data_IF_148153132890
#
_entry.id   IF_148153132890
#
_cell.length_a   1.000
_cell.length_b   1.000
_cell.length_c   1.000
_cell.angle_alpha   90.00
_cell.angle_beta   90.00
_cell.angle_gamma   90.00
#
_symmetry.space_group_name_H-M   'P 1'
#
loop_
_entity.id
_entity.type
_entity.pdbx_description
1 polymer ?
#
# COMPACT_ATOMS: atom_id res chain seq x y z
N UNK A 1 -43.57 -17.86 13.82
CA UNK A 1 -42.49 -16.94 12.79
C UNK A 1 -41.72 -17.63 11.69
N UNK A 2 -42.20 -17.08 10.76
CA UNK A 2 -41.65 -17.72 9.49
C UNK A 2 -40.07 -17.12 9.43
N UNK A 3 -39.07 -17.74 9.45
CA UNK A 3 -37.24 -17.80 9.33
C UNK A 3 -37.51 -17.58 8.01
N UNK A 4 -37.55 -15.96 7.57
CA UNK A 4 -36.92 -15.72 6.26
C UNK A 4 -35.16 -16.36 5.78
N UNK A 5 -34.56 -17.85 5.19
CA UNK A 5 -33.45 -18.37 5.52
C UNK A 5 -33.17 -18.03 3.95
N UNK A 6 -32.28 -18.21 2.98
CA UNK A 6 -31.71 -17.97 2.07
C UNK A 6 -30.89 -18.98 1.93
N UNK A 7 -30.77 -19.86 0.15
CA UNK A 7 -29.89 -20.39 -0.10
C UNK A 7 -28.99 -19.30 -0.58
N UNK A 8 -27.62 -19.33 -0.65
CA UNK A 8 -26.55 -18.80 -0.88
C UNK A 8 -25.53 -19.70 -2.30
N UNK A 9 -25.44 -19.12 -3.27
CA UNK A 9 -24.87 -19.55 -4.67
C UNK A 9 -23.37 -18.63 -4.50
N UNK A 10 -22.74 -19.29 -5.05
CA UNK A 10 -21.28 -18.90 -5.59
C UNK A 10 -21.21 -18.91 -7.38
N UNK A 11 -20.83 -18.16 -8.19
CA UNK A 11 -20.79 -18.18 -9.33
C UNK A 11 -19.25 -18.02 -9.77
N UNK A 12 -18.53 -18.92 -9.97
CA UNK A 12 -17.27 -19.11 -10.74
C UNK A 12 -17.19 -19.74 -12.57
N UNK A 13 -16.55 -18.63 -12.73
CA UNK A 13 -15.80 -18.89 -14.42
C UNK A 13 -17.70 -19.07 -14.99
N UNK A 14 -18.79 -18.29 -14.71
CA UNK A 14 -19.95 -18.30 -15.47
C UNK A 14 -20.90 -19.67 -15.16
N UNK A 15 -20.25 -20.75 -13.91
CA UNK A 15 -21.43 -20.96 -13.35
C UNK A 15 -21.45 -21.21 -11.40
N UNK A 16 -22.69 -21.41 -11.86
CA UNK A 16 -23.60 -20.85 -10.15
C UNK A 16 -23.36 -22.25 -9.30
N UNK A 17 -23.02 -22.17 -7.99
CA UNK A 17 -22.23 -23.71 -7.36
C UNK A 17 -23.51 -23.19 -5.42
N UNK A 18 -23.71 -23.90 -5.86
CA UNK A 18 -24.62 -24.08 -4.06
C UNK A 18 -23.16 -23.68 -3.05
N UNK A 19 -23.83 -23.22 -2.44
CA UNK A 19 -22.35 -22.66 -1.23
C UNK A 19 -23.06 -22.79 0.13
N UNK A 20 -23.97 -22.54 0.38
CA UNK A 20 -24.94 -22.80 1.56
C UNK A 20 -26.44 -23.04 1.76
N UNK A 21 -27.08 -23.75 2.48
CA UNK A 21 -28.56 -23.35 2.30
C UNK A 21 -28.51 -23.13 4.01
N UNK A 22 -29.86 -22.55 3.98
CA UNK A 22 -30.74 -22.47 4.82
C UNK A 22 -29.99 -21.01 6.08
N UNK A 23 -29.12 -19.78 5.49
CA UNK A 23 -28.42 -19.11 5.80
C UNK A 23 -29.79 -17.49 6.12
N UNK A 24 -29.37 -17.14 7.20
CA UNK A 24 -30.44 -16.36 8.20
C UNK A 24 -29.15 -15.15 8.45
N UNK A 25 -28.06 -15.54 8.51
CA UNK A 25 -27.08 -13.99 8.67
C UNK A 25 -26.33 -14.30 7.25
N UNK A 26 -25.85 -12.67 6.80
CA UNK A 26 -25.48 -12.32 5.73
C UNK A 26 -24.60 -11.18 5.91
N UNK A 27 -23.27 -11.47 6.12
CA UNK A 27 -22.44 -9.71 6.76
C UNK A 27 -21.57 -9.63 5.36
N UNK A 28 -21.67 -8.19 4.72
CA UNK A 28 -20.84 -8.54 3.71
C UNK A 28 -19.68 -7.55 4.70
N UNK A 29 -18.53 -7.99 4.04
CA UNK A 29 -17.14 -7.04 4.41
C UNK A 29 -16.03 -6.82 3.34
N UNK A 30 -15.37 -5.53 3.40
CA UNK A 30 -14.48 -5.24 2.43
C UNK A 30 -14.47 -6.62 1.30
N UNK A 31 -13.90 -7.25 1.42
CA UNK A 31 -13.41 -8.60 0.38
C UNK A 31 -13.98 -10.03 -0.01
N UNK A 32 -14.94 -9.95 1.31
CA UNK A 32 -15.51 -11.07 1.53
C UNK A 32 -16.95 -11.11 2.29
N UNK A 33 -17.72 -12.18 2.30
CA UNK A 33 -18.73 -12.43 2.84
C UNK A 33 -19.26 -13.26 3.89
N UNK A 34 -19.03 -12.95 5.18
CA UNK A 34 -19.80 -14.02 6.30
C UNK A 34 -20.98 -14.24 6.11
N UNK A 35 -21.20 -15.87 6.18
CA UNK A 35 -22.37 -16.58 6.28
C UNK A 35 -22.79 -17.11 7.74
N UNK A 36 -23.70 -17.13 7.77
CA UNK A 36 -24.28 -18.20 9.45
C UNK A 36 -25.56 -18.60 8.70
N UNK A 37 -25.80 -20.21 8.95
CA UNK A 37 -27.32 -20.80 8.58
C UNK A 37 -27.80 -20.87 9.76
N UNK A 38 -29.37 -21.44 9.83
CA UNK A 38 -29.74 -21.76 10.80
C UNK A 38 -29.67 -23.09 12.18
N UNK A 39 -28.62 -23.54 11.46
CA UNK A 39 -27.98 -24.45 12.28
C UNK A 39 -26.33 -24.48 12.96
N UNK A 40 -26.03 -22.98 12.88
CA UNK A 40 -25.13 -22.21 13.28
C UNK A 40 -23.47 -22.55 12.69
N UNK A 41 -23.98 -22.77 11.38
CA UNK A 41 -22.52 -23.55 10.62
C UNK A 41 -21.83 -22.26 10.00
N UNK A 42 -20.52 -21.75 9.67
CA UNK A 42 -20.33 -20.13 9.58
C UNK A 42 -19.25 -20.29 8.41
N UNK A 43 -19.67 -19.47 7.66
CA UNK A 43 -18.52 -19.83 6.09
C UNK A 43 -18.18 -18.07 5.89
N UNK A 44 -16.71 -18.19 5.32
CA UNK A 44 -16.09 -16.46 4.81
C UNK A 44 -15.86 -17.03 3.38
N UNK A 45 -16.24 -16.12 2.81
CA UNK A 45 -16.00 -16.62 1.12
C UNK A 45 -15.32 -15.33 0.82
N UNK A 46 -14.55 -15.41 -0.06
CA UNK A 46 -14.08 -14.15 -0.93
C UNK A 46 -14.65 -13.54 -2.09
N UNK A 47 -15.97 -12.71 -1.89
CA UNK A 47 -16.78 -12.80 -2.67
C UNK A 47 -17.38 -11.61 -2.61
N UNK A 48 -18.77 -11.23 -3.64
CA UNK A 48 -19.02 -9.72 -3.19
C UNK A 48 -20.15 -10.11 -3.80
N UNK A 49 -21.57 -9.71 -3.39
CA UNK A 49 -23.17 -9.78 -3.10
C UNK A 49 -23.46 -9.19 -5.08
N UNK A 50 -23.49 -10.44 -5.66
CA UNK A 50 -24.16 -9.93 -7.04
C UNK A 50 -25.28 -9.77 -7.23
N UNK A 51 -26.29 -10.70 -6.74
CA UNK A 51 -27.91 -10.21 -6.69
C UNK A 51 -28.24 -11.06 -5.48
N UNK A 52 -29.64 -10.48 -4.88
CA UNK A 52 -30.45 -10.60 -3.61
C UNK A 52 -32.08 -11.17 -4.09
N UNK A 53 -31.96 -12.07 -4.33
CA UNK A 53 -33.41 -12.73 -4.64
C UNK A 53 -34.63 -12.60 -3.25
N UNK A 54 -35.04 -12.07 -2.79
CA UNK A 54 -35.77 -12.28 -1.01
C UNK A 54 -36.92 -12.85 -1.28
N UNK A 55 -37.53 -12.82 -2.05
CA UNK A 55 -39.02 -13.83 -2.80
C UNK A 55 -38.55 -14.83 -3.09
N UNK A 56 -37.24 -15.32 -3.62
CA UNK A 56 -37.21 -16.56 -3.79
C UNK A 56 -36.08 -17.29 -2.65
N UNK A 57 -35.80 -16.54 -1.94
CA UNK A 57 -35.03 -17.00 -0.88
C UNK A 57 -33.52 -17.14 -1.06
N UNK A 58 -33.14 -16.55 -2.61
CA UNK A 58 -32.15 -16.58 -2.99
C UNK A 58 -30.57 -15.50 -3.06
N UNK A 59 -29.62 -16.07 -2.92
CA UNK A 59 -28.23 -14.70 -2.69
C UNK A 59 -27.59 -15.41 -3.63
N UNK A 60 -27.21 -14.66 -4.32
CA UNK A 60 -26.19 -15.21 -5.53
C UNK A 60 -25.04 -14.19 -5.23
N UNK A 61 -23.66 -15.44 -5.24
CA UNK A 61 -22.36 -14.40 -5.07
C UNK A 61 -21.71 -14.45 -5.85
N UNK A 62 -20.99 -13.44 -6.10
CA UNK A 62 -19.90 -13.20 -7.41
C UNK A 62 -18.24 -14.00 -7.03
N UNK A 63 -17.54 -14.56 -6.79
CA UNK A 63 -16.10 -14.45 -7.04
C UNK A 63 -15.39 -13.02 -7.11
N UNK A 64 -14.73 -12.66 -6.33
CA UNK A 64 -13.74 -12.02 -6.80
C UNK A 64 -12.61 -12.89 -6.85
N UNK A 65 -12.11 -12.43 -8.54
CA UNK A 65 -11.23 -12.83 -9.17
C UNK A 65 -10.07 -11.99 -8.77
N UNK A 66 -9.23 -13.07 -7.98
CA UNK A 66 -7.84 -12.13 -7.62
C UNK A 66 -6.59 -12.21 -8.74
N UNK A 67 -7.33 -12.50 -9.88
CA UNK A 67 -6.27 -12.35 -10.90
C UNK A 67 -6.25 -10.97 -11.65
N UNK A 68 -7.57 -10.35 -11.42
CA UNK A 68 -7.82 -9.25 -12.17
C UNK A 68 -6.95 -7.65 -11.32
N UNK A 69 -6.66 -8.26 -10.07
CA UNK A 69 -6.05 -7.01 -9.37
C UNK A 69 -4.33 -7.53 -9.46
N UNK A 70 -3.35 -8.78 -9.62
CA UNK A 70 -2.34 -8.37 -9.84
C UNK A 70 -1.81 -7.24 -10.39
N UNK A 71 -2.07 -6.70 -11.68
CA UNK A 71 -1.49 -5.42 -12.37
C UNK A 71 -1.65 -4.30 -11.37
N UNK A 72 -2.48 -4.27 -10.19
CA UNK A 72 -2.32 -2.63 -9.42
C UNK A 72 -1.72 -3.01 -7.85
N UNK A 73 -0.83 -4.31 -7.88
CA UNK A 73 0.09 -4.22 -6.60
C UNK A 73 1.20 -3.64 -7.05
N UNK A 74 1.68 -2.85 -5.89
CA UNK A 74 2.94 -2.23 -5.79
C UNK A 74 3.50 -2.55 -4.30
N UNK A 75 4.77 -1.77 -4.61
CA UNK A 75 5.44 -2.15 -3.13
C UNK A 75 5.75 -1.63 -2.71
N UNK A 76 6.33 -1.25 -1.03
CA UNK A 76 6.65 -0.13 -0.13
C UNK A 76 7.18 -0.51 0.84
N UNK A 77 8.15 0.64 1.45
CA UNK A 77 9.19 0.40 2.02
C UNK A 77 8.48 0.69 3.84
N UNK A 78 8.74 -0.17 4.98
CA UNK A 78 8.28 0.35 5.82
C UNK A 78 9.69 0.82 6.82
N UNK A 79 9.68 1.85 8.06
CA UNK A 79 11.07 1.29 8.89
C UNK A 79 10.20 0.28 10.22
N UNK A 80 11.33 -0.38 10.32
CA UNK A 80 11.40 -1.23 11.59
C UNK A 80 11.65 -0.26 12.90
N UNK A 81 10.37 0.66 13.33
CA UNK A 81 10.89 1.20 14.73
C UNK A 81 9.53 1.86 15.48
N UNK A 82 9.49 1.60 16.43
CA UNK A 82 8.31 2.13 16.92
C UNK A 82 7.78 3.64 17.32
N UNK A 83 8.94 4.30 16.95
CA UNK A 83 8.70 5.95 17.12
C UNK A 83 8.82 7.22 16.30
N UNK A 84 8.90 5.95 15.07
CA UNK A 84 9.15 6.80 13.53
C UNK A 84 10.32 7.47 13.01
N UNK A 85 11.41 7.14 14.35
CA UNK A 85 12.80 7.63 13.75
C UNK A 85 13.48 6.78 14.62
N UNK A 86 15.02 6.78 14.25
CA UNK A 86 15.86 6.06 15.09
C UNK A 86 17.08 6.74 15.36
N UNK A 87 17.57 6.31 16.50
CA UNK A 87 18.83 7.16 16.89
C UNK A 87 20.17 7.10 16.46
N UNK A 88 21.26 7.92 16.72
CA UNK A 88 22.17 7.62 16.29
C UNK A 88 22.89 6.40 17.09
N UNK A 89 23.52 6.12 15.88
CA UNK A 89 24.03 3.85 15.93
C UNK A 89 23.34 3.31 16.44
N UNK A 90 21.75 3.23 15.74
CA UNK A 90 21.08 2.50 15.76
C UNK A 90 20.90 1.76 14.63
N UNK A 91 20.74 0.36 15.06
CA UNK A 91 20.38 -0.37 13.36
C UNK A 91 19.46 0.03 12.67
N UNK A 92 19.74 1.07 11.51
CA UNK A 92 18.68 0.78 10.77
C UNK A 92 17.90 -0.31 9.85
N UNK A 93 16.67 -0.45 10.23
CA UNK A 93 16.22 -2.19 9.47
C UNK A 93 14.76 -1.08 9.08
N UNK A 94 14.54 -1.56 7.45
CA UNK A 94 13.42 -1.62 6.89
C UNK A 94 12.79 -3.12 6.42
N UNK A 95 11.23 -3.16 6.45
CA UNK A 95 10.71 -4.06 5.69
C UNK A 95 10.29 -3.89 4.24
N UNK A 96 10.28 -4.59 3.05
CA UNK A 96 9.37 -4.14 1.71
C UNK A 96 8.22 -5.23 1.64
N UNK A 97 7.05 -4.18 1.76
CA UNK A 97 6.51 -4.96 1.75
C UNK A 97 5.17 -5.13 0.30
N UNK A 98 4.73 -6.04 -0.23
CA UNK A 98 4.34 -6.22 -1.41
C UNK A 98 2.31 -6.15 -1.24
N UNK A 99 1.66 -5.38 -1.89
CA UNK A 99 0.24 -5.54 -1.50
C UNK A 99 -0.44 -4.15 -2.52
N UNK A 100 -1.78 -3.41 -1.81
CA UNK A 100 -2.63 -2.85 -2.45
C UNK A 100 -2.58 -1.66 -1.56
N UNK A 101 -2.54 -0.33 -1.37
CA UNK A 101 -3.22 0.33 -0.40
C UNK A 101 -3.17 0.39 0.91
N UNK A 102 -1.33 -0.02 1.23
CA UNK A 102 -1.66 -0.84 2.85
C UNK A 102 -1.73 -2.04 2.78
N UNK A 103 -2.42 -2.91 2.33
CA UNK A 103 -2.87 -4.04 2.80
C UNK A 103 -1.81 -4.86 2.04
N UNK A 104 -1.11 -5.60 2.79
CA UNK A 104 -0.22 -6.72 2.09
C UNK A 104 -0.78 -7.41 1.71
N UNK A 105 -0.13 -8.37 0.40
CA UNK A 105 -0.55 -9.49 0.28
C UNK A 105 0.32 -10.87 1.27
N UNK A 106 -0.54 -11.75 1.79
CA UNK A 106 -0.13 -12.61 2.46
C UNK A 106 1.88 -13.49 2.34
N UNK A 107 1.68 -13.93 1.22
CA UNK A 107 2.57 -14.63 0.58
C UNK A 107 2.97 -13.56 -1.35
N UNK A 108 3.85 -12.54 -0.92
CA UNK A 108 4.16 -11.95 -2.16
C UNK A 108 5.07 -12.91 -3.12
N UNK A 109 5.06 -12.54 -4.64
CA UNK A 109 5.68 -13.16 -5.31
C UNK A 109 6.53 -12.08 -6.14
N UNK A 110 7.96 -12.25 -5.65
CA UNK A 110 8.77 -10.71 -6.28
C UNK A 110 9.36 -11.51 -7.65
N UNK A 111 9.62 -10.52 -8.83
CA UNK A 111 10.46 -11.00 -9.87
C UNK A 111 11.43 -10.34 -9.53
N UNK A 112 12.55 -9.55 -10.44
CA UNK A 112 13.86 -8.85 -10.03
C UNK A 112 13.49 -8.20 -9.20
N UNK A 113 13.97 -8.48 -7.76
CA UNK A 113 14.32 -6.86 -6.59
C UNK A 113 15.36 -6.98 -6.52
N UNK A 114 15.58 -5.50 -6.43
CA UNK A 114 16.95 -4.88 -5.91
C UNK A 114 16.65 -3.82 -5.08
N UNK A 115 17.32 -3.28 -3.75
CA UNK A 115 17.25 -2.42 -3.08
C UNK A 115 18.63 -1.35 -3.53
N UNK A 116 18.38 0.02 -2.83
CA UNK A 116 19.74 1.16 -2.97
C UNK A 116 19.32 1.74 -1.54
N UNK A 117 20.38 2.51 -1.09
CA UNK A 117 20.60 3.22 -0.12
C UNK A 117 21.43 4.45 -0.57
N UNK A 118 20.72 5.57 -0.08
CA UNK A 118 21.13 6.75 -0.90
C UNK A 118 21.98 7.83 0.58
N UNK A 119 22.47 7.99 0.69
CA UNK A 119 23.33 8.58 2.15
C UNK A 119 24.55 9.49 1.47
N UNK A 120 24.54 10.74 1.82
CA UNK A 120 25.65 12.01 1.69
C UNK A 120 25.49 12.16 0.24
N UNK A 121 25.10 11.76 -0.80
CA UNK A 121 24.70 11.76 -2.11
C UNK A 121 25.63 10.24 -2.80
N UNK A 122 26.08 9.63 -2.01
CA UNK A 122 26.45 8.76 -2.65
C UNK A 122 25.30 7.35 -2.59
N UNK A 123 24.86 6.49 -3.56
CA UNK A 123 24.60 5.45 -3.86
C UNK A 123 25.01 4.19 -3.54
N UNK A 124 24.39 3.04 -2.60
CA UNK A 124 25.41 1.53 -2.30
C UNK A 124 23.80 0.64 -2.50
N UNK A 125 23.88 -0.45 -3.17
CA UNK A 125 23.10 -1.31 -3.14
C UNK A 125 23.18 -1.90 -2.22
N UNK A 126 22.08 -2.61 -1.49
CA UNK A 126 21.63 -3.46 0.13
C UNK A 126 21.20 -4.45 0.05
N UNK A 127 21.86 -5.57 0.55
CA UNK A 127 21.49 -6.80 0.55
C UNK A 127 19.71 -7.13 1.15
N UNK A 128 19.12 -8.14 -0.05
CA UNK A 128 18.01 -8.37 0.79
C UNK A 128 17.42 -9.95 1.79
N UNK A 129 17.37 -9.82 2.46
CA UNK A 129 17.14 -11.01 3.30
C UNK A 129 15.32 -11.13 3.23
N UNK A 130 15.04 -12.23 3.02
CA UNK A 130 13.53 -13.16 2.62
C UNK A 130 13.53 -13.68 3.85
N UNK A 131 12.60 -12.66 5.34
CA UNK A 131 12.48 -13.78 6.36
C UNK A 131 10.38 -14.20 5.90
N UNK A 132 10.71 -15.48 5.42
CA UNK A 132 8.89 -15.69 5.07
C UNK A 132 8.15 -15.27 4.66
N UNK A 133 7.31 -14.00 4.49
CA UNK A 133 6.58 -13.91 3.78
C UNK A 133 6.84 -12.05 3.42
N UNK A 134 8.00 -11.33 4.53
CA UNK A 134 8.44 -10.05 4.54
C UNK A 134 9.91 -10.33 3.81
N UNK A 135 10.42 -9.25 3.62
CA UNK A 135 11.68 -9.08 2.66
C UNK A 135 12.56 -7.72 3.65
N UNK A 136 13.34 -8.14 4.18
CA UNK A 136 13.94 -7.39 5.06
C UNK A 136 15.22 -6.44 4.59
N UNK A 137 15.70 -5.14 5.02
CA UNK A 137 17.00 -4.72 4.71
C UNK A 137 17.29 -4.10 5.85
N UNK A 138 18.99 -4.12 5.63
CA UNK A 138 19.55 -3.63 7.07
C UNK A 138 20.44 -2.54 6.73
N UNK A 139 20.12 -1.23 6.40
CA UNK A 139 21.04 -0.57 6.53
C UNK A 139 22.55 -0.33 6.86
N UNK A 140 22.50 -1.20 8.62
CA UNK A 140 23.34 -0.40 9.24
C UNK A 140 23.49 0.67 10.22
N UNK A 141 24.11 0.60 10.70
CA UNK A 141 24.16 2.29 12.09
C UNK A 141 24.39 3.49 11.35
N UNK A 142 23.06 4.04 11.23
CA UNK A 142 22.85 5.56 10.86
C UNK A 142 23.51 6.22 11.34
N UNK A 143 24.55 7.25 11.05
CA UNK A 143 24.68 8.64 10.89
C UNK A 143 23.63 9.77 11.76
N UNK A 144 23.79 11.01 12.54
CA UNK A 144 22.67 11.44 12.66
C UNK A 144 22.44 12.30 11.10
N UNK A 145 20.80 12.35 10.59
CA UNK A 145 20.74 12.67 9.58
C UNK A 145 19.52 12.36 8.86
N UNK A 146 19.29 12.58 7.19
CA UNK A 146 18.20 11.74 6.44
C UNK A 146 19.23 10.87 5.96
N UNK A 147 18.61 9.47 5.67
CA UNK A 147 18.64 8.56 5.22
C UNK A 147 17.64 8.34 4.05
N UNK A 148 17.69 8.06 2.72
CA UNK A 148 17.10 7.85 1.69
C UNK A 148 16.87 6.11 0.93
N UNK A 149 15.84 5.45 1.51
CA UNK A 149 16.40 4.11 0.96
C UNK A 149 15.13 3.65 -0.59
N UNK A 150 15.26 3.15 -1.14
CA UNK A 150 14.34 2.69 -2.28
C UNK A 150 14.38 1.33 -2.61
N UNK A 151 13.62 0.98 -3.77
CA UNK A 151 13.32 -0.87 -4.27
C UNK A 151 12.80 -0.41 -5.46
N UNK A 152 13.44 -1.74 -6.15
CA UNK A 152 13.15 -1.75 -7.28
C UNK A 152 12.28 -2.94 -7.59
N UNK A 153 11.33 -3.48 -8.06
CA UNK A 153 11.08 -4.61 -8.71
C UNK A 153 11.12 -4.48 -10.19
N UNK A 154 11.53 -5.29 -10.78
CA UNK A 154 11.57 -5.23 -12.08
C UNK A 154 10.79 -6.67 -12.99
N UNK A 155 9.37 -6.14 -13.69
CA UNK A 155 8.75 -7.51 -14.09
C UNK A 155 8.62 -7.19 -15.45
N UNK A 156 8.41 -8.22 -15.81
CA UNK A 156 8.08 -8.16 -18.02
C UNK A 156 7.39 -6.86 -18.01
N UNK A 157 6.00 -6.24 -17.63
CA UNK A 157 5.32 -5.85 -17.98
C UNK A 157 4.95 -4.24 -17.20
N UNK A 158 5.50 -4.57 -15.45
CA UNK A 158 5.48 -3.60 -15.05
C UNK A 158 6.41 -3.22 -14.12
N UNK A 159 6.80 -2.12 -14.03
CA UNK A 159 8.10 -1.48 -12.73
C UNK A 159 7.79 -0.74 -11.54
N UNK A 160 8.02 -1.57 -10.53
CA UNK A 160 7.24 -0.74 -9.02
C UNK A 160 8.73 -0.52 -8.37
N UNK A 161 8.65 1.08 -7.91
CA UNK A 161 9.74 1.69 -6.90
C UNK A 161 8.95 2.04 -5.83
N UNK A 162 9.67 1.71 -4.81
CA UNK A 162 9.22 2.07 -3.46
C UNK A 162 10.42 2.88 -2.89
N UNK A 163 10.17 3.97 -2.54
CA UNK A 163 11.10 4.82 -1.32
C UNK A 163 10.23 5.41 -0.19
N UNK A 164 11.31 5.68 0.57
CA UNK A 164 11.09 6.31 2.15
C UNK A 164 12.53 6.86 2.75
N UNK A 165 12.29 8.19 3.17
CA UNK A 165 13.67 8.79 3.78
C UNK A 165 12.84 8.14 5.35
N UNK A 166 14.42 7.48 5.85
CA UNK A 166 14.57 7.65 7.04
C UNK A 166 14.91 8.87 8.09
N UNK A 167 14.91 9.67 8.97
CA UNK A 167 15.12 10.22 10.31
C UNK A 167 15.95 9.39 11.33
N UNK A 168 17.52 9.95 11.05
CA UNK A 168 18.28 9.29 12.39
C UNK A 168 18.65 10.31 13.16
N UNK A 169 18.34 10.65 14.54
CA UNK A 169 18.43 11.92 15.37
C UNK A 169 16.92 12.63 15.26
N UNK A 170 17.24 13.94 14.85
CA UNK A 170 16.13 15.04 15.61
C UNK A 170 16.70 16.39 14.68
N UNK A 171 15.85 16.99 13.99
CA UNK A 171 15.92 18.15 13.76
C UNK A 171 16.59 18.39 12.24
N UNK A 172 16.54 17.79 11.37
CA UNK A 172 17.30 17.88 10.02
C UNK A 172 16.17 18.76 9.27
N UNK A 173 17.58 19.97 8.36
CA UNK A 173 17.10 20.85 7.68
C UNK A 173 17.86 20.87 6.42
N UNK A 174 17.30 19.62 5.86
CA UNK A 174 18.09 18.88 4.54
C UNK A 174 17.45 19.48 3.41
N UNK A 175 17.87 19.84 2.48
CA UNK A 175 17.28 19.85 1.05
C UNK A 175 17.36 18.16 0.84
N UNK A 176 15.79 17.92 0.07
CA UNK A 176 15.56 16.92 0.07
C UNK A 176 15.59 16.33 -1.72
N UNK A 177 16.61 15.80 -2.11
CA UNK A 177 16.91 15.59 -3.59
C UNK A 177 16.55 14.39 -4.28
N UNK A 178 16.12 14.48 -5.69
CA UNK A 178 15.51 13.29 -6.18
C UNK A 178 16.69 12.41 -5.71
N UNK A 179 16.27 11.08 -6.00
CA UNK A 179 17.28 9.72 -6.29
C UNK A 179 17.82 9.08 -7.60
N UNK A 180 16.54 9.88 -8.43
CA UNK A 180 16.55 9.40 -10.27
C UNK A 180 15.99 8.19 -10.17
N UNK A 181 15.41 7.68 -9.49
CA UNK A 181 14.22 6.64 -10.11
C UNK A 181 13.24 7.34 -11.37
N UNK A 182 12.77 6.90 -12.19
CA UNK A 182 12.12 7.26 -13.68
C UNK A 182 10.95 7.59 -13.26
N UNK A 183 10.24 7.29 -12.03
CA UNK A 183 8.83 7.77 -11.54
C UNK A 183 9.11 7.91 -10.18
N UNK A 184 9.49 9.37 -10.03
CA UNK A 184 9.42 9.76 -8.08
C UNK A 184 8.67 10.54 -7.79
N UNK A 185 8.59 10.21 -6.47
CA UNK A 185 7.59 11.50 -5.54
C UNK A 185 8.77 11.84 -4.51
N UNK A 186 9.35 13.57 -4.44
CA UNK A 186 9.77 14.10 -4.08
C UNK A 186 8.98 15.14 -3.15
N UNK A 187 9.41 14.73 -1.71
CA UNK A 187 8.58 15.65 -0.96
C UNK A 187 9.71 17.00 -0.83
N UNK A 188 8.61 17.83 -0.27
CA UNK A 188 9.17 19.36 -0.18
C UNK A 188 9.79 19.65 0.81
N UNK A 189 9.74 18.97 2.26
CA UNK A 189 10.10 18.66 3.43
C UNK A 189 9.71 17.18 4.05
N UNK A 190 10.84 17.42 5.23
CA UNK A 190 10.27 15.81 6.08
C UNK A 190 10.55 16.07 7.18
N UNK A 191 11.68 16.71 8.14
CA UNK A 191 11.23 17.25 8.96
C UNK A 191 10.65 18.45 9.38
N UNK A 192 9.99 18.35 10.61
CA UNK A 192 8.84 19.41 10.88
C UNK A 192 7.69 19.48 10.10
N UNK A 193 6.88 18.38 10.47
CA UNK A 193 5.76 18.05 9.45
C UNK A 193 4.73 17.72 10.99
N UNK A 194 3.63 18.44 10.96
CA UNK A 194 2.70 17.80 12.14
C UNK A 194 1.22 17.65 11.55
N UNK A 195 0.51 17.08 12.77
CA UNK A 195 -0.58 16.76 12.11
C UNK A 195 -1.78 18.11 11.89
N UNK A 196 -2.23 18.00 10.47
CA UNK A 196 -2.81 18.97 10.42
C UNK A 196 -2.46 19.79 9.33
N UNK A 197 -0.86 19.71 8.85
CA UNK A 197 -0.10 20.46 8.10
C UNK A 197 -0.65 20.28 6.54
N UNK A 198 -0.41 20.94 5.73
CA UNK A 198 -0.38 20.82 4.24
C UNK A 198 1.35 20.17 4.23
N UNK A 199 0.79 18.65 3.64
CA UNK A 199 2.38 18.63 2.91
C UNK A 199 2.56 18.26 1.71
N UNK A 200 3.30 18.56 0.69
CA UNK A 200 3.94 19.02 -0.34
C UNK A 200 4.98 17.97 -0.70
N UNK A 201 4.60 17.60 -1.94
CA UNK A 201 5.31 17.00 -3.04
C UNK A 201 5.68 17.35 -4.18
N UNK A 202 6.82 16.40 -4.44
CA UNK A 202 6.53 17.14 -6.44
C UNK A 202 6.46 15.53 -7.05
N UNK A 203 5.96 14.97 -8.34
CA UNK A 203 6.18 14.02 -9.05
C UNK A 203 7.07 14.60 -10.04
N UNK A 204 8.21 13.35 -10.58
CA UNK A 204 8.89 13.24 -11.33
C UNK A 204 8.79 12.43 -12.28
N UNK A 205 8.79 12.44 -14.00
CA UNK A 205 8.99 11.76 -14.55
C UNK A 205 10.24 11.69 -15.30
N UNK A 206 11.30 10.91 -15.16
CA UNK A 206 12.50 10.71 -15.85
C UNK A 206 13.43 12.56 -15.44
N UNK A 207 13.41 12.54 -14.20
CA UNK A 207 13.48 13.60 -13.65
C UNK A 207 12.71 14.84 -13.85
N UNK A 208 11.88 15.12 -14.68
CA UNK A 208 11.45 16.50 -15.16
C UNK A 208 9.75 16.13 -14.47
N UNK A 209 9.50 17.43 -13.90
CA UNK A 209 8.32 17.57 -13.46
C UNK A 209 7.03 17.01 -14.21
N UNK A 210 6.00 16.16 -13.67
CA UNK A 210 5.35 15.80 -14.45
C UNK A 210 3.97 15.97 -14.13
N UNK A 211 3.41 17.00 -14.96
CA UNK A 211 1.92 17.23 -14.74
C UNK A 211 0.92 16.93 -15.05
N UNK A 212 -0.59 16.75 -13.97
CA UNK A 212 -1.04 16.18 -14.49
C UNK A 212 -1.71 14.52 -13.84
N UNK A 213 -0.02 14.22 -12.90
CA UNK A 213 -0.42 12.81 -12.39
C UNK A 213 -1.53 12.61 -11.50
N UNK A 214 -1.92 11.40 -11.52
CA UNK A 214 -2.75 11.16 -10.56
C UNK A 214 -1.91 10.75 -9.44
N UNK A 215 -1.62 11.00 -8.07
CA UNK A 215 -1.41 10.74 -6.79
C UNK A 215 -2.67 10.18 -5.97
N UNK A 216 -2.53 8.92 -5.43
CA UNK A 216 -3.22 8.50 -4.54
C UNK A 216 -2.37 8.43 -3.23
N UNK A 217 -3.10 8.69 -2.24
CA UNK A 217 -2.63 8.38 -0.96
C UNK A 217 -3.36 7.74 0.13
N UNK A 218 -2.09 7.16 2.01
CA UNK A 218 -3.46 6.56 1.97
C UNK A 218 -2.43 6.46 3.62
N UNK A 219 -3.05 6.68 4.80
CA UNK A 219 -2.70 6.31 6.22
C UNK A 219 -3.25 5.35 7.29
N UNK A 220 -2.70 4.58 8.26
CA UNK A 220 -3.17 3.78 9.11
C UNK A 220 -4.23 3.99 9.40
N UNK A 221 -5.42 3.04 9.36
CA UNK A 221 -6.84 2.90 9.95
C UNK A 221 -7.94 3.13 8.87
N UNK A 222 -7.42 3.08 7.60
CA UNK A 222 -8.58 2.78 6.60
C UNK A 222 -8.87 1.44 6.59
N UNK A 223 -10.11 1.69 6.56
CA UNK A 223 -10.88 0.09 6.68
C UNK A 223 -11.47 -0.25 5.00
N UNK A 224 -10.71 0.37 4.03
CA UNK A 224 -10.86 0.05 2.71
C UNK A 224 -9.57 -0.07 2.05
N UNK A 225 -10.17 -1.21 0.45
CA UNK A 225 -9.09 -1.46 -0.21
C UNK A 225 -8.85 -0.14 -1.36
N UNK A 226 -10.01 0.62 -1.03
CA UNK A 226 -9.82 1.90 -2.19
C UNK A 226 -8.46 2.79 -1.49
N UNK A 227 -8.14 3.37 -2.37
CA UNK A 227 -7.23 4.87 -1.38
C UNK A 227 -8.30 6.01 -1.08
N UNK A 228 -8.45 6.16 0.21
CA UNK A 228 -8.85 7.14 0.25
C UNK A 228 -9.07 8.56 -0.44
N UNK A 229 -7.64 8.95 0.01
CA UNK A 229 -7.05 10.20 -1.18
C UNK A 229 -6.85 10.19 -2.66
N UNK A 230 -7.15 11.14 -3.77
CA UNK A 230 -6.56 10.96 -4.58
C UNK A 230 -6.54 12.59 -4.98
N UNK A 231 -5.69 12.92 -5.64
CA UNK A 231 -4.79 14.22 -5.85
C UNK A 231 -4.35 13.84 -7.08
N UNK A 232 -4.48 15.85 -8.19
CA UNK A 232 -3.57 15.49 -8.89
C UNK A 232 -2.38 16.58 -9.02
N UNK A 233 -1.26 16.76 -9.98
CA UNK A 233 -0.32 17.48 -9.70
C UNK A 233 -1.03 18.38 -10.86
N UNK A 234 -0.23 19.77 -10.29
CA UNK A 234 -0.22 21.28 -11.09
C UNK A 234 1.20 20.74 -12.23
N UNK A 235 0.55 22.02 -12.72
CA UNK A 235 1.58 22.29 -14.21
C UNK A 235 2.82 22.30 -13.77
N UNK A 236 3.28 22.26 -12.48
CA UNK A 236 5.08 22.00 -11.66
C UNK A 236 4.91 20.46 -11.52
N UNK A 237 4.60 20.08 -11.64
CA UNK A 237 4.14 18.23 -10.82
C UNK A 237 4.09 18.36 -9.46
N UNK A 238 3.40 19.25 -9.04
CA UNK A 238 3.30 19.49 -7.45
C UNK A 238 2.11 19.18 -7.11
N UNK A 239 2.30 18.49 -6.20
CA UNK A 239 0.43 18.01 -5.07
C UNK A 239 0.79 18.42 -3.69
N UNK A 240 -0.21 18.53 -3.34
CA UNK A 240 -0.65 18.57 -1.65
C UNK A 240 -1.56 17.78 -1.24
N UNK A 241 -1.21 17.28 0.01
CA UNK A 241 -2.66 16.22 1.47
C UNK A 241 -2.19 17.11 2.62
N UNK A 242 -3.15 17.23 3.42
CA UNK A 242 -3.40 17.72 5.08
C UNK A 242 -3.13 16.06 5.52
N UNK A 243 -2.21 16.11 6.39
CA UNK A 243 -2.12 14.83 7.31
C UNK A 243 -3.00 15.04 8.70
N UNK A 244 -4.22 13.87 8.34
CA UNK A 244 -5.09 13.87 9.15
C UNK A 244 -4.99 12.94 10.09
N UNK A 245 -3.74 11.85 10.40
CA UNK A 245 -3.51 10.79 10.99
C UNK A 245 -2.22 10.33 10.95
N UNK A 246 -1.62 10.23 12.42
CA UNK A 246 -0.05 9.34 12.96
C UNK A 246 -0.19 7.87 11.94
N UNK A 247 1.41 8.15 11.95
CA UNK A 247 2.09 6.65 11.09
C UNK A 247 2.73 6.78 10.29
N UNK A 248 2.71 5.80 9.24
CA UNK A 248 2.91 5.59 8.01
C UNK A 248 1.96 6.15 6.98
N UNK A 249 2.21 7.11 6.18
CA UNK A 249 1.42 7.49 5.21
C UNK A 249 2.03 6.89 3.99
N UNK A 250 1.28 6.56 2.84
CA UNK A 250 1.57 5.71 1.70
C UNK A 250 0.92 6.52 0.66
N UNK A 251 1.73 7.14 -0.39
CA UNK A 251 1.45 7.62 -1.30
C UNK A 251 2.02 7.31 -3.06
N UNK A 252 1.17 6.71 -3.53
CA UNK A 252 1.45 5.96 -5.01
C UNK A 252 1.02 6.77 -6.28
N UNK A 253 1.74 6.80 -6.75
CA UNK A 253 1.62 7.25 -8.56
C UNK A 253 1.56 6.14 -9.77
N UNK A 254 0.71 5.83 -10.57
CA UNK A 254 0.81 5.41 -11.65
C UNK A 254 1.35 5.83 -13.32
N UNK A 255 2.14 5.61 -13.69
CA UNK A 255 2.55 6.30 -15.26
C UNK A 255 2.88 5.59 -16.02
N UNK A 256 2.25 5.32 -17.34
CA UNK A 256 2.74 4.09 -18.14
C UNK A 256 2.82 2.99 -17.42
N UNK A 257 4.19 2.04 -17.63
CA UNK A 257 3.58 1.05 -17.13
C UNK A 257 4.63 0.61 -15.82
N UNK A 258 4.98 2.57 -15.22
CA UNK A 258 5.94 2.55 -13.82
C UNK A 258 4.36 2.72 -12.76
N UNK A 259 5.14 2.18 -11.60
CA UNK A 259 4.24 2.35 -10.27
C UNK A 259 5.45 2.89 -9.09
N UNK A 260 5.19 4.04 -9.06
CA UNK A 260 6.20 4.71 -7.11
C UNK A 260 5.64 5.01 -6.53
N UNK A 261 6.34 4.58 -5.06
CA UNK A 261 5.41 4.58 -3.86
C UNK A 261 6.66 5.60 -2.79
N UNK A 262 5.90 6.46 -2.10
CA UNK A 262 6.62 6.80 -1.32
C UNK A 262 5.81 6.77 -0.11
N UNK A 263 6.75 6.32 0.87
CA UNK A 263 6.08 6.38 2.70
C UNK A 263 6.78 7.52 3.11
N UNK A 264 5.89 8.01 3.62
CA UNK A 264 6.01 9.22 4.89
C UNK A 264 5.75 8.90 6.29
N UNK A 265 7.34 8.41 7.26
CA UNK A 265 6.90 7.59 7.95
C UNK A 265 6.62 8.89 9.35
N UNK A 266 5.66 9.37 10.09
CA UNK A 266 5.46 10.19 11.36
C UNK A 266 4.79 9.84 12.49
N UNK A 267 5.34 9.89 13.39
CA UNK A 267 4.77 9.54 14.66
C UNK A 267 4.94 10.70 15.83
N UNK A 268 3.61 11.69 15.40
CA UNK A 268 3.34 13.44 15.81
C UNK A 268 3.24 13.00 17.00
#
# INVERSE_FOLDING_TARGET
>A
MKVCEANVYLVRHGQEELVMEKVDRVIPKADSIFMENVFGERRVIKARIKEMELVHHRIVLEEIEVAARQEETEIWLEPMTDHGHFHPGEEVRLRLLKGYNLHPVIEPAYSSLQAFVVEGGETREVELEKKGAVVELTLGKGADGLITAYAVEKADIKHCYAKVIVEIGHHHHHQLMPVGIPLEIVPAKYSHVHLGDPYEFQVLYEGSPLPGAEVKASYPGVSGRDYPIQMTTDDGGKARVFLMARGNWLFSVTYENLTSTFTLVKDF
#
